data_IF_307113307580
#
_entry.id   IF_307113307580
#
_cell.length_a   1.000
_cell.length_b   1.000
_cell.length_c   1.000
_cell.angle_alpha   90.00
_cell.angle_beta   90.00
_cell.angle_gamma   90.00
#
_symmetry.space_group_name_H-M   'P 1'
#
loop_
_entity.id
_entity.type
_entity.pdbx_description
1 polymer ?
#
# COMPACT_ATOMS: atom_id res chain seq x y z
N UNK A 1 -13.63 1.90 -8.87
CA UNK A 1 -11.96 1.33 -8.27
C UNK A 1 -11.81 2.83 -8.08
N UNK A 2 -11.49 3.23 -6.63
CA UNK A 2 -11.24 4.49 -6.13
C UNK A 2 -10.09 4.91 -6.76
N UNK A 3 -9.99 6.00 -7.30
CA UNK A 3 -8.20 6.81 -7.89
C UNK A 3 -7.14 7.13 -6.83
N UNK A 4 -6.63 5.90 -5.96
CA UNK A 4 -6.03 5.70 -5.58
C UNK A 4 -4.52 6.81 -5.90
N UNK A 5 -4.13 7.24 -7.21
CA UNK A 5 -3.14 7.82 -7.50
C UNK A 5 -3.83 9.40 -8.72
N UNK A 6 -4.26 10.29 -8.15
CA UNK A 6 -4.81 11.20 -9.25
C UNK A 6 -3.17 12.17 -8.97
N UNK A 7 -2.41 12.46 -9.69
CA UNK A 7 -1.27 13.28 -9.90
C UNK A 7 -1.70 14.45 -9.05
N UNK A 8 -2.84 15.10 -9.57
CA UNK A 8 -3.45 16.26 -9.65
C UNK A 8 -3.51 16.72 -8.12
N UNK A 9 -4.06 15.84 -7.37
CA UNK A 9 -4.42 15.93 -5.38
C UNK A 9 -2.98 15.78 -5.03
N UNK A 10 -2.13 14.67 -5.62
CA UNK A 10 -1.12 14.88 -4.57
C UNK A 10 0.27 16.01 -4.65
N UNK A 11 -0.11 16.81 -6.16
CA UNK A 11 1.08 17.96 -6.50
C UNK A 11 -0.12 18.87 -5.38
N UNK A 12 -1.21 18.96 -5.39
CA UNK A 12 -2.27 20.12 -4.30
C UNK A 12 -1.22 20.10 -2.61
N UNK A 13 -1.25 18.23 -2.44
CA UNK A 13 -0.79 18.47 -1.27
C UNK A 13 0.74 18.64 -0.65
N UNK A 14 1.53 19.19 -1.64
CA UNK A 14 2.75 19.20 -1.38
C UNK A 14 3.05 20.18 -0.94
N UNK A 15 2.35 21.42 -0.91
CA UNK A 15 2.75 22.77 -0.72
C UNK A 15 3.94 23.80 -0.98
N UNK A 16 4.88 22.79 -2.26
CA UNK A 16 5.77 23.21 -2.07
C UNK A 16 5.71 23.11 -3.89
N UNK A 17 4.42 22.42 -4.34
CA UNK A 17 4.44 22.70 -6.11
C UNK A 17 4.34 23.82 -6.64
N UNK A 18 3.59 24.99 -5.95
CA UNK A 18 3.40 26.49 -7.06
C UNK A 18 4.87 26.89 -6.87
N UNK A 19 6.30 26.73 -5.71
CA UNK A 19 7.38 26.92 -6.06
C UNK A 19 8.06 25.99 -6.89
N UNK A 20 7.72 25.37 -7.37
CA UNK A 20 8.25 23.80 -8.33
C UNK A 20 7.98 24.39 -9.78
N UNK A 21 5.90 24.59 -9.60
CA UNK A 21 6.23 24.71 -10.70
C UNK A 21 6.90 26.54 -11.46
N UNK A 22 7.09 27.73 -10.54
CA UNK A 22 7.50 28.44 -10.85
C UNK A 22 9.21 28.40 -11.35
N UNK A 23 9.82 27.79 -10.56
CA UNK A 23 11.11 27.11 -10.92
C UNK A 23 10.98 26.28 -12.19
N UNK A 24 10.14 25.67 -12.69
CA UNK A 24 9.76 24.95 -13.83
C UNK A 24 9.67 25.81 -15.02
N UNK A 25 8.91 26.36 -14.65
CA UNK A 25 8.84 27.82 -15.66
C UNK A 25 9.88 28.66 -16.20
N UNK A 26 10.26 29.25 -14.84
CA UNK A 26 11.92 29.89 -15.43
C UNK A 26 12.92 28.65 -16.35
N UNK A 27 12.82 27.66 -16.29
CA UNK A 27 13.84 26.45 -17.20
C UNK A 27 13.05 26.69 -18.31
N UNK A 28 11.79 26.64 -18.30
CA UNK A 28 11.10 26.55 -19.91
C UNK A 28 11.48 28.09 -20.20
N UNK A 29 11.38 29.27 -19.86
CA UNK A 29 11.47 30.42 -20.36
C UNK A 29 13.21 31.17 -20.58
N UNK A 30 14.32 30.13 -19.81
CA UNK A 30 15.39 29.73 -20.10
C UNK A 30 16.10 29.07 -21.54
N UNK A 31 14.97 27.87 -21.56
CA UNK A 31 15.45 27.25 -22.89
C UNK A 31 14.54 27.80 -24.40
N UNK A 32 13.36 28.27 -23.84
CA UNK A 32 12.70 29.25 -25.04
C UNK A 32 13.68 30.31 -25.92
N UNK A 33 14.24 30.96 -24.80
CA UNK A 33 15.33 32.02 -24.67
C UNK A 33 16.76 31.76 -25.43
N UNK A 34 17.00 30.00 -25.54
CA UNK A 34 18.29 29.29 -25.77
C UNK A 34 19.43 29.38 -25.12
N UNK A 35 19.09 30.06 -23.55
CA UNK A 35 19.81 30.31 -22.25
C UNK A 35 20.13 28.97 -21.65
N UNK A 36 21.33 29.22 -21.58
CA UNK A 36 22.28 28.13 -20.79
C UNK A 36 21.53 28.75 -19.10
N UNK A 37 20.20 27.13 -18.70
CA UNK A 37 20.10 27.34 -17.54
C UNK A 37 21.29 27.62 -16.13
N UNK A 38 20.61 28.29 -14.88
CA UNK A 38 21.58 28.29 -14.18
C UNK A 38 22.00 27.07 -13.40
N UNK A 39 22.91 26.93 -12.70
CA UNK A 39 23.10 25.88 -12.22
C UNK A 39 22.79 25.80 -10.87
N UNK A 40 22.22 26.82 -9.70
CA UNK A 40 21.34 26.89 -8.93
C UNK A 40 19.64 25.95 -8.94
N UNK A 41 19.20 26.80 -10.28
CA UNK A 41 17.98 26.33 -10.81
C UNK A 41 17.79 25.08 -11.27
N UNK A 42 18.97 24.54 -11.37
CA UNK A 42 18.85 22.57 -12.25
C UNK A 42 19.06 22.07 -10.63
N UNK A 43 19.82 22.51 -9.78
CA UNK A 43 19.98 21.88 -8.59
C UNK A 43 18.83 21.81 -7.69
N UNK A 44 18.37 23.49 -7.06
CA UNK A 44 16.99 23.15 -6.90
C UNK A 44 15.73 22.74 -7.07
N UNK A 45 15.58 22.28 -8.39
CA UNK A 45 14.50 21.42 -9.13
C UNK A 45 14.95 19.79 -9.08
N UNK A 46 16.13 19.29 -9.15
CA UNK A 46 16.23 18.12 -8.89
C UNK A 46 16.19 17.73 -7.53
N UNK A 47 16.73 18.17 -6.33
CA UNK A 47 16.69 18.36 -5.34
C UNK A 47 14.71 18.44 -4.83
N UNK A 48 13.96 18.79 -5.49
CA UNK A 48 12.58 19.32 -5.18
C UNK A 48 12.30 17.95 -5.86
N UNK A 49 12.87 17.50 -6.79
CA UNK A 49 11.70 15.99 -7.66
C UNK A 49 12.31 14.71 -6.37
N UNK A 50 13.83 15.22 -6.06
CA UNK A 50 14.03 14.00 -4.79
C UNK A 50 12.85 13.86 -4.02
N UNK A 51 12.57 15.07 -3.14
CA UNK A 51 12.14 15.23 -2.08
C UNK A 51 10.80 14.94 -2.56
N UNK A 52 9.75 15.30 -3.28
CA UNK A 52 8.53 14.38 -3.45
C UNK A 52 8.44 12.76 -3.97
N UNK A 53 9.74 12.39 -5.04
CA UNK A 53 9.55 10.89 -4.66
C UNK A 53 9.86 10.59 -3.69
N UNK A 54 11.00 10.83 -2.55
CA UNK A 54 10.89 9.92 -1.28
C UNK A 54 9.50 10.07 -0.19
N UNK A 55 8.84 11.12 -0.53
CA UNK A 55 7.01 11.19 -0.07
C UNK A 55 6.57 10.41 -0.67
N UNK A 56 6.11 10.18 -1.46
CA UNK A 56 5.62 9.20 -2.49
C UNK A 56 6.02 7.86 -2.07
N UNK A 57 7.25 7.03 -2.06
CA UNK A 57 7.30 6.20 -1.62
C UNK A 57 7.46 6.04 -0.20
N UNK A 58 7.91 7.06 0.74
CA UNK A 58 6.96 6.87 2.61
C UNK A 58 5.26 6.37 2.36
N UNK A 59 4.57 7.03 1.79
CA UNK A 59 3.58 7.21 1.80
C UNK A 59 2.54 5.78 1.09
N UNK A 60 3.80 5.14 0.21
CA UNK A 60 3.05 4.02 -0.67
C UNK A 60 3.56 2.99 0.61
N UNK A 61 4.64 3.11 1.26
CA UNK A 61 5.28 2.27 2.19
C UNK A 61 4.23 2.15 3.62
N UNK A 62 4.29 3.05 3.84
CA UNK A 62 3.14 3.14 4.91
C UNK A 62 1.96 2.22 4.71
N UNK A 63 1.25 2.68 3.71
CA UNK A 63 -0.01 1.94 2.84
C UNK A 63 0.08 0.45 3.33
N UNK A 64 1.49 -0.17 1.72
CA UNK A 64 1.76 -1.33 2.06
C UNK A 64 2.14 -2.04 3.52
N UNK A 65 2.34 -1.63 4.82
CA UNK A 65 2.87 -1.94 5.85
C UNK A 65 1.04 -2.41 6.56
N UNK A 66 0.12 -0.82 5.82
CA UNK A 66 -1.12 -1.29 6.61
C UNK A 66 -1.76 -2.67 6.03
N UNK A 67 -1.98 -2.84 4.64
CA UNK A 67 -2.09 -3.99 4.07
C UNK A 67 -1.54 -5.23 4.23
N UNK A 68 -0.35 -5.12 4.55
CA UNK A 68 0.27 -6.59 4.90
C UNK A 68 0.06 -7.27 6.25
N UNK A 69 -0.61 -5.87 7.36
CA UNK A 69 -1.18 -6.07 8.63
C UNK A 69 -2.63 -6.96 8.36
N UNK A 70 -3.20 -6.13 7.41
CA UNK A 70 -4.64 -6.88 6.89
C UNK A 70 -4.51 -8.26 7.17
N UNK A 71 -4.09 -8.63 5.62
CA UNK A 71 -3.95 -9.91 5.30
C UNK A 71 -3.15 -10.75 6.42
N UNK A 72 -1.98 -10.51 7.10
CA UNK A 72 -1.97 -11.41 8.40
C UNK A 72 -2.83 -11.78 9.49
N UNK A 73 -3.91 -10.44 9.77
CA UNK A 73 -4.99 -10.60 10.56
C UNK A 73 -5.91 -11.58 10.30
N UNK A 74 -6.76 -11.26 8.76
CA UNK A 74 -7.32 -12.56 7.97
C UNK A 74 -6.73 -13.70 7.99
N UNK A 75 -5.45 -14.13 7.82
CA UNK A 75 -4.62 -15.36 7.72
C UNK A 75 -5.02 -15.82 9.10
N UNK A 76 -4.27 -15.04 10.31
CA UNK A 76 -4.66 -15.80 11.79
C UNK A 76 -6.16 -15.78 12.15
N UNK A 77 -7.21 -15.49 11.26
CA UNK A 77 -8.38 -15.58 11.99
C UNK A 77 -9.06 -17.03 11.02
N UNK A 78 -8.69 -17.02 9.55
CA UNK A 78 -8.60 -18.46 9.27
C UNK A 78 -7.91 -19.59 9.53
N UNK A 79 -6.98 -19.66 10.04
CA UNK A 79 -6.40 -20.35 11.20
C UNK A 79 -6.72 -20.86 11.93
N UNK A 80 -7.21 -20.09 12.66
CA UNK A 80 -8.41 -20.10 14.03
C UNK A 80 -9.72 -21.07 13.65
N UNK A 81 -10.23 -20.47 12.60
CA UNK A 81 -11.99 -20.92 12.00
C UNK A 81 -11.52 -22.58 11.56
N UNK A 82 -10.12 -22.52 10.91
CA UNK A 82 -9.69 -24.22 10.29
C UNK A 82 -9.32 -25.11 11.51
N UNK A 83 -8.97 -24.56 12.40
CA UNK A 83 -8.67 -25.40 13.87
C UNK A 83 -9.90 -26.14 14.62
N UNK A 84 -10.91 -25.10 14.40
CA UNK A 84 -11.94 -25.02 15.53
C UNK A 84 -13.14 -26.15 14.27
N UNK A 85 -12.71 -26.00 13.02
CA UNK A 85 -13.88 -26.68 12.00
C UNK A 85 -12.82 -27.89 12.18
N UNK A 86 -11.57 -28.49 12.01
CA UNK A 86 -11.26 -29.79 12.65
C UNK A 86 -11.31 -30.28 13.63
N UNK A 87 -11.63 -29.70 14.51
CA UNK A 87 -12.37 -30.03 16.37
C UNK A 87 -13.31 -30.46 15.94
N UNK A 88 -14.58 -30.32 15.55
CA UNK A 88 -15.87 -30.68 15.20
C UNK A 88 -15.80 -31.63 14.05
N UNK A 89 -14.86 -31.60 13.08
CA UNK A 89 -14.99 -32.99 12.72
C UNK A 89 -14.54 -34.28 13.29
N UNK A 90 -13.58 -34.00 13.84
CA UNK A 90 -13.25 -35.23 14.75
C UNK A 90 -14.05 -35.81 16.08
N UNK A 91 -14.60 -34.72 16.69
CA UNK A 91 -15.95 -35.13 17.30
C UNK A 91 -17.19 -35.63 16.60
N UNK A 92 -17.54 -35.04 15.66
CA UNK A 92 -18.40 -35.75 14.69
C UNK A 92 -18.43 -36.93 14.14
N UNK A 93 -17.53 -37.52 14.26
CA UNK A 93 -16.65 -38.50 13.59
C UNK A 93 -16.47 -39.43 14.68
N UNK A 94 -16.01 -39.35 15.82
CA UNK A 94 -16.33 -39.80 17.17
C UNK A 94 -17.26 -40.45 17.68
N UNK A 95 -18.36 -39.46 17.69
CA UNK A 95 -19.75 -39.32 17.99
C UNK A 95 -20.38 -40.81 16.51
N UNK A 96 -19.88 -40.63 15.46
CA UNK A 96 -20.78 -41.26 14.38
C UNK A 96 -20.07 -43.27 14.31
N UNK A 97 -18.63 -42.92 15.09
CA UNK A 97 -17.71 -44.77 15.26
C UNK A 97 -18.45 -45.08 16.79
N UNK A 98 -18.87 -44.28 17.71
CA UNK A 98 -19.68 -44.62 19.02
C UNK A 98 -21.05 -45.16 18.53
N UNK A 99 -22.12 -44.47 17.67
CA UNK A 99 -23.11 -44.73 17.56
C UNK A 99 -22.89 -45.96 17.12
N UNK A 100 -22.35 -46.27 15.56
CA UNK A 100 -21.90 -47.68 15.17
C UNK A 100 -21.43 -48.78 16.27
N UNK A 101 -20.63 -48.62 16.64
CA UNK A 101 -20.38 -49.64 17.93
C UNK A 101 -20.88 -50.05 19.23
N UNK A 102 -22.20 -48.90 18.90
CA UNK A 102 -23.22 -49.23 20.45
C UNK A 102 -24.70 -50.19 19.95
N UNK A 103 -24.81 -49.80 17.90
CA UNK A 103 -25.78 -50.21 17.16
C UNK A 103 -25.65 -52.07 16.62
N UNK A 104 -23.86 -52.29 16.93
CA UNK A 104 -23.21 -53.38 16.43
C UNK A 104 -23.42 -54.13 17.96
N UNK A 105 -23.64 -54.00 18.98
CA UNK A 105 -23.61 -54.68 20.53
C UNK A 105 -24.73 -55.21 20.84
N UNK A 106 -25.80 -54.78 20.31
CA UNK A 106 -26.78 -55.66 20.75
C UNK A 106 -26.96 -57.06 20.10
#
# INVERSE_FOLDING_TARGET
MSKWYDPSKLEDYLGSLPKFRNRLNLVIQYKNLREKVPRELRFAIVIQRLYLQKRILLRRNEWLTRELRSVFSEKIQLESELESLEKLLNETRNETINLIRSSTSE
#
